data_IF_738775827017
#
_entry.id   IF_738775827017
#
_cell.length_a   1.000
_cell.length_b   1.000
_cell.length_c   1.000
_cell.angle_alpha   90.00
_cell.angle_beta   90.00
_cell.angle_gamma   90.00
#
_symmetry.space_group_name_H-M   'P 1'
#
loop_
_entity.id
_entity.type
_entity.pdbx_description
1 polymer ?
#
# COMPACT_ATOMS: atom_id res chain seq x y z
N UNK A 1 3.35 -37.97 -8.43
CA UNK A 1 2.86 -36.83 -9.29
C UNK A 1 2.19 -36.84 -8.50
N UNK A 2 2.28 -35.65 -7.20
CA UNK A 2 1.93 -34.79 -6.45
C UNK A 2 1.45 -33.58 -7.10
N UNK A 3 0.11 -33.80 -7.43
CA UNK A 3 -0.86 -32.59 -7.42
C UNK A 3 -1.03 -31.95 -6.25
N UNK A 4 -0.43 -30.86 -6.18
CA UNK A 4 -0.71 -30.26 -4.80
C UNK A 4 -0.14 -28.62 -4.38
N UNK A 5 0.57 -28.17 -5.77
CA UNK A 5 0.85 -26.90 -5.89
C UNK A 5 -0.18 -26.50 -6.74
N UNK A 6 -1.06 -25.87 -5.78
CA UNK A 6 -2.09 -24.79 -6.16
C UNK A 6 -1.31 -23.94 -7.27
N UNK A 7 -1.45 -23.26 -7.95
CA UNK A 7 -0.52 -21.74 -8.40
C UNK A 7 -1.45 -20.93 -7.32
N UNK A 8 -0.01 -20.19 -7.44
CA UNK A 8 -0.76 -19.34 -6.11
C UNK A 8 -0.75 -18.04 -6.83
N UNK A 9 -2.45 -18.00 -7.12
CA UNK A 9 -3.10 -16.77 -7.99
C UNK A 9 -2.50 -15.32 -7.43
N UNK A 10 -1.80 -15.00 -8.06
CA UNK A 10 -0.99 -13.48 -7.71
C UNK A 10 -1.74 -13.00 -8.33
N UNK A 11 -3.18 -12.32 -7.52
CA UNK A 11 -3.59 -10.90 -8.20
C UNK A 11 -3.23 -9.76 -8.27
N UNK A 12 -3.16 -9.54 -9.67
CA UNK A 12 -2.67 -7.74 -9.69
C UNK A 12 -3.26 -7.06 -8.97
N UNK A 13 -2.52 -6.27 -7.75
CA UNK A 13 -2.89 -5.24 -7.08
C UNK A 13 -1.92 -3.96 -7.76
N UNK A 14 -2.87 -3.60 -8.62
CA UNK A 14 -2.35 -1.94 -9.45
C UNK A 14 -2.47 -0.91 -8.53
N UNK A 15 -3.06 -0.41 -8.08
CA UNK A 15 -3.22 0.03 -6.66
C UNK A 15 -2.13 0.59 -5.89
N UNK A 16 -1.92 -0.79 -5.56
CA UNK A 16 -0.90 -0.89 -4.36
C UNK A 16 0.86 -0.65 -5.03
N UNK A 17 0.28 -1.20 -6.44
CA UNK A 17 1.95 -1.08 -6.80
C UNK A 17 1.96 0.28 -7.41
N UNK A 18 1.01 1.35 -7.59
CA UNK A 18 0.92 3.04 -7.34
C UNK A 18 1.63 3.22 -6.31
N UNK A 19 1.01 3.46 -5.21
CA UNK A 19 1.42 3.81 -3.65
C UNK A 19 2.77 2.56 -3.71
N UNK A 20 3.31 1.27 -3.55
CA UNK A 20 4.46 1.49 -3.21
C UNK A 20 5.50 2.23 -3.81
N UNK A 21 4.98 2.37 -5.04
CA UNK A 21 6.30 3.28 -6.26
C UNK A 21 6.31 4.95 -5.39
N UNK A 22 5.10 5.48 -5.41
CA UNK A 22 5.21 6.56 -4.39
C UNK A 22 5.88 6.55 -2.93
N UNK A 23 5.74 5.80 -2.42
CA UNK A 23 6.20 5.61 -0.75
C UNK A 23 7.48 5.41 -1.17
N UNK A 24 7.74 4.59 -1.96
CA UNK A 24 9.92 4.43 -2.58
C UNK A 24 10.26 6.13 -3.00
N UNK A 25 9.55 6.68 -3.83
CA UNK A 25 10.25 7.98 -4.03
C UNK A 25 9.96 8.85 -3.24
N UNK A 26 9.35 9.08 -2.14
CA UNK A 26 9.35 9.55 -1.59
C UNK A 26 10.12 9.53 -0.14
N UNK A 27 10.10 8.58 0.09
CA UNK A 27 11.68 7.85 0.85
C UNK A 27 13.01 8.22 0.19
N UNK A 28 13.56 8.43 -1.51
CA UNK A 28 14.18 8.70 -1.99
C UNK A 28 15.13 9.90 -2.06
N UNK A 29 13.26 11.04 -1.57
CA UNK A 29 13.46 12.62 -1.48
C UNK A 29 13.30 12.71 0.22
N UNK A 30 14.48 11.77 1.15
CA UNK A 30 14.28 12.20 2.49
C UNK A 30 13.19 12.43 3.08
N UNK A 31 12.16 11.94 2.88
CA UNK A 31 11.05 11.65 3.18
C UNK A 31 10.40 13.66 3.49
N UNK A 32 10.31 14.33 2.15
CA UNK A 32 10.21 15.41 1.41
C UNK A 32 8.56 15.56 2.32
N UNK A 33 8.42 16.70 2.92
CA UNK A 33 6.79 17.36 3.03
C UNK A 33 6.39 16.80 4.50
N UNK A 34 7.22 15.96 4.79
CA UNK A 34 6.68 14.73 6.36
C UNK A 34 6.60 16.20 8.00
N UNK A 35 6.46 15.92 8.62
CA UNK A 35 7.15 16.64 10.49
C UNK A 35 8.34 16.38 10.36
N UNK A 36 8.83 17.32 10.81
CA UNK A 36 10.33 16.99 11.64
C UNK A 36 10.35 16.08 12.16
N UNK A 37 9.07 15.86 13.11
CA UNK A 37 9.40 14.63 13.91
C UNK A 37 9.29 13.45 13.20
N UNK A 38 8.30 13.27 12.64
CA UNK A 38 8.33 12.08 11.27
C UNK A 38 9.47 11.99 10.33
N UNK A 39 10.20 12.53 10.23
CA UNK A 39 11.59 12.09 9.43
C UNK A 39 12.07 11.88 10.14
N UNK A 40 12.29 12.48 11.80
CA UNK A 40 13.53 11.84 12.36
C UNK A 40 13.50 10.59 12.96
N UNK A 41 11.97 10.36 13.56
CA UNK A 41 11.66 9.14 13.55
C UNK A 41 11.66 7.99 12.09
N UNK A 42 11.63 8.07 11.11
CA UNK A 42 11.51 7.27 9.67
C UNK A 42 13.32 7.17 10.13
N UNK A 43 14.49 8.15 9.71
CA UNK A 43 15.75 7.99 9.54
C UNK A 43 16.19 7.26 11.17
N UNK A 44 15.36 7.77 12.13
CA UNK A 44 16.16 6.48 12.93
C UNK A 44 15.81 5.08 12.80
N UNK A 45 14.50 4.75 12.62
CA UNK A 45 14.00 3.28 11.71
C UNK A 45 14.96 2.26 10.89
N UNK A 46 15.21 3.55 10.07
CA UNK A 46 15.92 3.13 8.86
C UNK A 46 17.43 2.44 8.94
N UNK A 47 18.01 2.90 10.03
CA UNK A 47 19.40 2.90 10.60
C UNK A 47 19.99 1.30 10.68
N UNK A 48 20.98 1.19 10.28
CA UNK A 48 21.50 -0.09 9.82
C UNK A 48 22.29 -0.59 11.20
N UNK A 49 22.50 -0.11 12.22
CA UNK A 49 23.31 -0.13 13.27
C UNK A 49 22.32 -0.39 14.48
N UNK A 50 20.68 -0.66 13.91
CA UNK A 50 20.02 -0.44 15.38
C UNK A 50 19.81 -2.19 16.07
N UNK A 51 19.96 -2.32 17.50
CA UNK A 51 19.73 -3.65 17.84
C UNK A 51 18.54 -4.52 17.22
N UNK A 52 17.59 -3.91 17.04
CA UNK A 52 16.71 -4.26 16.52
C UNK A 52 15.71 -3.87 15.22
N UNK A 53 16.51 -4.23 14.39
CA UNK A 53 16.13 -3.63 12.72
C UNK A 53 14.77 -4.19 12.07
N UNK A 54 14.02 -3.42 11.97
CA UNK A 54 12.64 -3.42 11.03
C UNK A 54 12.70 -4.38 9.88
N UNK A 55 11.53 -5.10 10.05
CA UNK A 55 11.57 -5.85 8.39
C UNK A 55 11.33 -5.13 7.62
N UNK A 56 11.25 -5.51 6.32
CA UNK A 56 10.96 -4.35 5.20
C UNK A 56 9.60 -4.07 4.84
N UNK A 57 8.65 -5.06 5.28
CA UNK A 57 7.23 -5.25 5.57
C UNK A 57 6.67 -4.14 5.85
N UNK A 58 7.75 -4.49 8.07
CA UNK A 58 6.92 -3.41 8.78
C UNK A 58 7.35 -1.98 8.27
N UNK A 59 8.79 -1.84 8.28
CA UNK A 59 9.13 -0.01 7.24
C UNK A 59 8.09 0.10 6.51
N UNK A 60 7.69 -0.42 5.28
CA UNK A 60 6.94 -0.21 4.49
C UNK A 60 5.75 0.14 4.85
N UNK A 61 5.10 -0.72 5.76
CA UNK A 61 3.25 -0.72 6.27
C UNK A 61 3.76 0.96 6.79
N UNK A 62 4.38 1.17 7.39
CA UNK A 62 4.54 2.17 8.83
C UNK A 62 4.55 3.95 7.69
N UNK A 63 5.51 3.44 6.31
CA UNK A 63 5.87 4.52 5.57
C UNK A 63 4.55 4.66 4.90
N UNK A 64 3.93 3.74 4.69
CA UNK A 64 2.39 3.69 3.62
C UNK A 64 1.27 4.74 4.36
N UNK A 65 1.13 4.18 5.76
CA UNK A 65 0.13 4.91 6.29
C UNK A 65 0.47 6.72 6.64
N UNK A 66 1.65 6.78 6.80
CA UNK A 66 2.23 8.42 6.93
C UNK A 66 2.05 9.11 5.28
N UNK A 67 2.67 8.37 4.83
CA UNK A 67 2.62 8.79 3.15
C UNK A 67 0.79 9.40 3.00
N UNK A 68 -0.16 8.31 3.09
CA UNK A 68 -1.44 8.42 3.25
C UNK A 68 -2.07 10.08 3.81
N UNK A 69 -1.16 9.40 4.69
CA UNK A 69 -2.01 11.38 6.31
C UNK A 69 -1.31 12.43 5.55
N UNK A 70 0.23 12.53 6.25
CA UNK A 70 1.22 13.45 5.96
C UNK A 70 1.32 14.14 4.71
N UNK A 71 1.06 13.41 3.41
CA UNK A 71 1.46 13.67 2.09
C UNK A 71 0.16 14.15 1.55
N UNK A 72 -0.26 13.20 1.25
CA UNK A 72 -1.46 13.18 0.36
C UNK A 72 -2.83 13.66 1.18
N UNK A 73 -3.08 13.33 2.84
CA UNK A 73 -3.92 14.22 3.05
C UNK A 73 -3.52 15.59 3.57
N UNK A 74 -2.73 15.92 3.65
CA UNK A 74 -2.53 17.20 4.14
C UNK A 74 -2.55 17.92 3.22
N UNK A 75 -3.51 18.33 2.29
CA UNK A 75 -4.08 19.33 0.97
C UNK A 75 -2.63 20.01 0.34
N UNK A 76 -1.39 20.01 0.51
CA UNK A 76 -0.86 20.58 -0.22
C UNK A 76 -0.33 19.53 -0.55
N UNK A 77 0.40 19.60 -2.26
CA UNK A 77 0.71 19.18 -3.39
C UNK A 77 2.57 19.04 -3.06
N UNK A 78 2.73 17.39 -3.23
CA UNK A 78 4.47 17.58 -3.69
C UNK A 78 4.39 17.72 -4.82
N UNK A 79 6.21 18.33 -4.61
CA UNK A 79 6.39 18.86 -5.91
C UNK A 79 6.51 17.53 -7.06
N UNK A 80 6.19 16.50 -6.96
CA UNK A 80 6.47 15.26 -8.09
C UNK A 80 4.77 15.66 -8.18
N UNK A 81 4.31 14.86 -9.60
CA UNK A 81 3.21 14.23 -9.62
C UNK A 81 2.61 12.71 -8.79
N UNK A 82 2.57 12.44 -7.17
CA UNK A 82 1.90 10.87 -7.40
C UNK A 82 1.50 10.44 -8.10
N UNK A 83 1.48 8.93 -8.07
CA UNK A 83 0.86 7.79 -9.01
C UNK A 83 -0.59 7.54 -8.80
N UNK A 84 -1.04 7.42 -7.53
CA UNK A 84 -1.49 7.20 -6.91
C UNK A 84 -2.80 8.80 -7.13
N UNK A 85 -3.67 8.30 -7.19
CA UNK A 85 -4.56 9.72 -8.28
C UNK A 85 -5.85 10.36 -7.02
N UNK A 86 -6.10 11.51 -6.98
CA UNK A 86 -6.45 11.82 -5.86
C UNK A 86 -7.92 11.05 -5.47
N UNK A 87 -8.56 10.67 -6.62
CA UNK A 87 -9.92 10.43 -6.64
C UNK A 87 -9.82 8.66 -5.94
N UNK A 88 -8.74 7.67 -6.13
CA UNK A 88 -7.95 6.18 -5.74
C UNK A 88 -8.10 6.71 -4.22
N UNK A 89 -7.01 7.89 -3.77
CA UNK A 89 -6.44 8.18 -2.37
C UNK A 89 -8.47 8.57 -1.59
N UNK A 90 -9.21 9.63 -1.98
CA UNK A 90 -10.52 9.44 -1.59
C UNK A 90 -11.24 7.58 -1.21
N UNK A 91 -11.64 7.39 -2.53
CA UNK A 91 -11.91 6.12 -2.23
C UNK A 91 -11.02 5.31 -1.17
N UNK A 92 -10.35 5.38 -1.15
CA UNK A 92 -9.02 4.62 -0.26
C UNK A 92 -9.82 5.01 1.34
N UNK A 93 -9.61 6.39 1.57
CA UNK A 93 -10.06 6.90 2.90
C UNK A 93 -11.73 6.47 3.02
N UNK A 94 -12.56 6.74 2.27
CA UNK A 94 -13.89 6.66 2.15
C UNK A 94 -14.26 4.45 2.27
N UNK A 95 -12.97 3.49 2.35
CA UNK A 95 -13.57 2.59 2.41
C UNK A 95 -14.28 1.51 1.07
N UNK A 96 -13.80 2.37 0.54
CA UNK A 96 -14.42 1.46 -1.46
C UNK A 96 -13.52 1.34 -2.37
N UNK A 97 -13.90 -0.41 -2.64
CA UNK A 97 -13.15 -0.57 -3.77
C UNK A 97 -13.07 0.32 -4.81
N UNK A 98 -12.10 0.27 -4.89
CA UNK A 98 -11.82 1.37 -6.37
C UNK A 98 -11.77 0.82 -7.27
N UNK A 99 -11.76 1.30 -8.49
CA UNK A 99 -12.22 1.05 -9.60
C UNK A 99 -11.66 0.15 -10.60
N UNK A 100 -10.41 0.23 -9.93
CA UNK A 100 -9.39 -0.97 -10.27
C UNK A 100 -9.39 -2.55 -10.13
N UNK A 101 -10.05 -2.67 -8.81
CA UNK A 101 -10.68 -3.82 -7.95
C UNK A 101 -11.61 -4.81 -9.33
N UNK A 102 -12.44 -3.68 -10.34
CA UNK A 102 -13.78 -4.05 -10.57
C UNK A 102 -13.43 -5.40 -12.55
N UNK A 103 -12.41 -5.38 -12.44
CA UNK A 103 -12.37 -6.73 -13.17
C UNK A 103 -11.92 -8.14 -12.78
N UNK A 104 -12.77 -8.71 -12.71
CA UNK A 104 -13.15 -10.43 -12.84
C UNK A 104 -12.34 -10.82 -11.72
N UNK A 105 -12.89 -11.34 -10.71
CA UNK A 105 -12.76 -12.21 -9.94
C UNK A 105 -14.20 -12.79 -9.41
N UNK A 106 -15.36 -13.18 -10.18
CA UNK A 106 -16.41 -14.15 -8.76
C UNK A 106 -15.53 -15.05 -7.76
N UNK A 107 -15.40 -14.16 -6.44
CA UNK A 107 -14.69 -15.40 -5.69
C UNK A 107 -15.46 -16.24 -5.34
N UNK A 108 -15.14 -17.53 -6.05
CA UNK A 108 -15.62 -19.09 -5.56
C UNK A 108 -15.51 -19.57 -4.42
N UNK A 109 -16.02 -18.59 -3.41
CA UNK A 109 -16.29 -19.38 -1.92
C UNK A 109 -17.54 -20.53 -2.45
N UNK A 110 -17.19 -21.77 -2.00
CA UNK A 110 -18.16 -22.81 -2.05
C UNK A 110 -19.36 -22.01 -0.96
N UNK A 111 -20.40 -21.35 -1.70
CA UNK A 111 -21.61 -21.30 -0.97
C UNK A 111 -22.37 -22.48 -0.37
N UNK A 112 -21.74 -22.98 0.86
CA UNK A 112 -23.05 -24.18 1.64
C UNK A 112 -24.01 -23.90 1.59
N UNK A 113 -24.82 -23.68 0.25
CA UNK A 113 -26.36 -23.88 0.36
C UNK A 113 -26.56 -23.68 -0.93
N UNK A 114 -26.46 -24.41 -1.71
CA UNK A 114 -27.39 -24.22 -3.33
C UNK A 114 -28.59 -25.62 -3.26
N UNK A 115 -29.76 -25.47 -3.46
CA UNK A 115 -30.95 -26.68 -3.07
C UNK A 115 -30.22 -27.77 -3.84
N UNK A 116 -30.68 -29.14 -3.44
CA UNK A 116 -30.07 -30.46 -4.26
C UNK A 116 -31.51 -30.05 -5.08
N UNK A 117 -31.05 -30.76 -6.14
CA UNK A 117 -31.91 -31.12 -7.52
C UNK A 117 -31.30 -32.43 -7.82
#
# INVERSE_FOLDING_TARGET
MLKGFAEEERDDLPLLNRLRADVKRWRELEYEGATPVTKQLLRYWARAHRPRRLFFCQREAVETIIYLNEILGSGRRPRWKPALSVEDFEALCAGQKTVLQHRNQAWGFPQLGGPAQ
#
